data_IF_286101382351
#
_entry.id   IF_286101382351
#
_cell.length_a   1.000
_cell.length_b   1.000
_cell.length_c   1.000
_cell.angle_alpha   90.00
_cell.angle_beta   90.00
_cell.angle_gamma   90.00
#
_symmetry.space_group_name_H-M   'P 1'
#
loop_
_entity.id
_entity.type
_entity.pdbx_description
1 polymer ?
#
# COMPACT_ATOMS: atom_id res chain seq x y z
N UNK A 1 6.78 -7.31 3.25
CA UNK A 1 6.49 -6.46 4.40
C UNK A 1 5.10 -5.74 4.15
N UNK A 2 5.47 -4.20 3.73
CA UNK A 2 4.31 -3.34 3.28
C UNK A 2 3.18 -3.47 2.80
N UNK A 3 2.99 -4.32 1.59
CA UNK A 3 2.04 -5.11 0.71
C UNK A 3 1.10 -6.34 2.06
N UNK A 4 1.98 -6.77 2.35
CA UNK A 4 1.44 -7.67 3.34
C UNK A 4 0.44 -7.56 5.09
N UNK A 5 1.04 -6.44 5.24
CA UNK A 5 0.43 -5.74 6.32
C UNK A 5 -0.54 -5.19 5.84
N UNK A 6 -0.92 -4.20 4.84
CA UNK A 6 -1.89 -3.41 3.70
C UNK A 6 -3.07 -3.98 3.27
N UNK A 7 -2.53 -5.87 3.08
CA UNK A 7 -3.50 -6.96 2.66
C UNK A 7 -4.68 -7.61 4.14
N UNK A 8 -3.67 -7.71 4.72
CA UNK A 8 -4.24 -7.26 6.14
C UNK A 8 -5.01 -6.69 7.16
N UNK A 9 -5.15 -5.37 6.37
CA UNK A 9 -5.19 -4.01 6.93
C UNK A 9 -4.55 -3.90 8.21
N UNK A 10 -3.25 -4.04 8.45
CA UNK A 10 -2.65 -3.87 10.05
C UNK A 10 -1.57 -2.85 10.22
N UNK A 11 -2.66 -1.70 10.42
CA UNK A 11 -2.23 -0.24 10.01
C UNK A 11 -0.50 -0.34 11.10
N UNK A 12 -0.51 -0.72 12.00
CA UNK A 12 0.39 -0.58 13.52
C UNK A 12 1.83 -0.75 12.47
N UNK A 13 1.85 -1.91 12.13
CA UNK A 13 2.86 -2.67 11.20
C UNK A 13 2.98 -1.25 9.79
N UNK A 14 2.14 -0.99 9.43
CA UNK A 14 2.30 0.02 7.99
C UNK A 14 3.28 1.13 8.38
N UNK A 15 2.60 1.67 9.55
CA UNK A 15 3.25 2.98 10.09
C UNK A 15 4.46 2.46 10.85
N UNK A 16 5.09 0.94 11.49
CA UNK A 16 6.30 0.87 11.66
C UNK A 16 7.32 0.66 10.18
N UNK A 17 6.70 -0.10 9.40
CA UNK A 17 7.73 0.13 8.38
C UNK A 17 7.93 1.34 7.88
N UNK A 18 6.93 2.12 7.57
CA UNK A 18 6.72 3.47 6.58
C UNK A 18 7.82 4.52 7.65
N UNK A 19 8.04 4.39 8.97
CA UNK A 19 8.97 5.46 9.67
C UNK A 19 9.95 4.96 9.88
N UNK A 20 9.82 3.85 10.51
CA UNK A 20 11.39 2.79 10.68
C UNK A 20 12.14 2.30 9.93
N UNK A 21 11.13 1.09 9.39
CA UNK A 21 11.61 0.15 8.24
C UNK A 21 12.37 0.60 6.76
N UNK A 22 11.80 2.42 6.19
CA UNK A 22 12.31 3.06 4.80
C UNK A 22 11.80 2.47 4.19
N UNK A 23 10.47 1.31 4.52
CA UNK A 23 10.02 0.86 3.13
C UNK A 23 9.72 1.84 1.95
N UNK A 24 9.72 1.90 0.62
CA UNK A 24 9.05 2.04 -0.41
C UNK A 24 7.46 2.00 -0.55
N UNK A 25 7.07 3.19 -0.14
CA UNK A 25 5.28 3.05 0.02
C UNK A 25 4.92 2.67 -1.50
N UNK A 26 5.29 2.83 -2.48
CA UNK A 26 5.30 2.68 -4.08
C UNK A 26 5.49 1.81 -4.57
N UNK A 27 6.64 1.05 -4.06
CA UNK A 27 7.06 -0.68 -4.38
C UNK A 27 5.76 -1.20 -4.60
N UNK A 28 5.83 -2.53 -6.03
CA UNK A 28 5.04 -3.24 -6.60
C UNK A 28 5.71 -4.65 -6.60
N UNK A 29 4.66 -5.35 -6.66
CA UNK A 29 5.13 -6.58 -6.43
C UNK A 29 4.71 -7.37 -8.42
N UNK A 30 5.18 -8.55 -8.50
CA UNK A 30 4.83 -8.96 -10.14
C UNK A 30 3.81 -8.69 -10.76
N UNK A 31 2.89 -8.60 -10.11
CA UNK A 31 1.30 -8.08 -11.23
C UNK A 31 1.04 -6.68 -10.99
N UNK A 32 2.33 -5.90 -10.84
CA UNK A 32 2.39 -4.40 -10.38
C UNK A 32 1.66 -3.91 -9.22
N UNK A 33 1.41 -4.79 -8.38
CA UNK A 33 0.41 -4.44 -7.34
C UNK A 33 0.87 -3.37 -6.40
N UNK A 34 0.48 -2.40 -6.03
CA UNK A 34 1.10 -1.42 -4.71
C UNK A 34 0.27 -1.92 -3.43
N UNK A 35 1.01 -1.70 -2.09
CA UNK A 35 0.28 -1.53 -1.05
C UNK A 35 -1.26 -0.61 -0.63
N UNK A 36 -1.21 -0.09 -1.64
CA UNK A 36 -2.30 1.28 -1.69
C UNK A 36 -4.05 0.23 -2.11
N UNK A 37 -3.16 -0.43 -3.40
CA UNK A 37 -4.33 -1.30 -4.20
C UNK A 37 -5.07 -2.53 -2.91
N UNK A 38 -3.61 -3.41 -2.24
CA UNK A 38 -4.40 -3.91 -1.30
C UNK A 38 -5.32 -3.02 -0.32
N UNK A 39 -4.77 -2.14 0.11
CA UNK A 39 -5.46 -2.16 0.74
C UNK A 39 -7.31 -1.17 0.56
N UNK A 40 -7.44 -0.96 -0.61
CA UNK A 40 -8.82 -0.32 -1.73
C UNK A 40 -9.03 -1.41 -1.72
N UNK A 41 -8.63 -2.62 -2.44
CA UNK A 41 -9.52 -3.82 -2.48
C UNK A 41 -10.35 -4.59 -1.35
N UNK A 42 -9.62 -4.45 -0.09
CA UNK A 42 -10.02 -4.99 0.94
C UNK A 42 -10.67 -3.86 2.23
N UNK A 43 -10.88 -2.72 1.23
CA UNK A 43 -11.53 -1.30 2.45
C UNK A 43 -10.91 -0.97 3.45
N UNK A 44 -9.84 -1.55 3.68
CA UNK A 44 -8.97 -0.82 4.51
C UNK A 44 -8.65 0.54 5.02
N UNK A 45 -9.19 1.12 4.96
CA UNK A 45 -9.33 3.19 4.93
C UNK A 45 -8.35 3.48 5.83
N UNK A 46 -8.61 3.27 6.76
CA UNK A 46 -7.36 3.76 7.88
C UNK A 46 -5.96 3.34 7.31
N UNK A 47 -5.80 2.08 6.95
CA UNK A 47 -4.45 1.74 6.43
C UNK A 47 -4.37 2.88 5.00
N UNK A 48 -5.03 2.87 3.96
CA UNK A 48 -5.43 3.84 2.94
C UNK A 48 -4.62 5.27 3.60
N UNK A 49 -5.14 5.92 4.76
CA UNK A 49 -5.22 7.32 4.95
C UNK A 49 -3.48 7.15 5.78
N UNK A 50 -2.95 5.97 6.03
CA UNK A 50 -1.18 6.25 6.31
C UNK A 50 -0.63 6.20 5.23
N UNK A 51 -0.69 5.59 4.18
CA UNK A 51 -0.79 5.53 2.97
C UNK A 51 -0.13 6.53 2.05
N UNK A 52 -1.56 7.24 2.48
CA UNK A 52 -1.99 8.60 1.39
C UNK A 52 -0.33 9.92 2.14
N UNK A 53 -0.86 9.77 3.52
CA UNK A 53 -0.16 10.64 4.16
C UNK A 53 1.11 10.45 4.52
N UNK A 54 1.82 9.29 3.86
CA UNK A 54 3.22 9.21 3.35
C UNK A 54 3.30 9.16 1.69
N UNK A 55 2.47 10.09 0.87
CA UNK A 55 2.77 9.91 -0.23
C UNK A 55 2.76 8.80 -1.16
N UNK A 56 1.72 8.02 -0.67
CA UNK A 56 1.50 6.77 -2.02
C UNK A 56 0.85 7.47 -3.40
N UNK A 57 1.31 6.99 -4.09
CA UNK A 57 0.79 7.54 -5.72
C UNK A 57 -0.08 6.86 -6.03
N UNK A 58 -1.35 7.28 -6.02
CA UNK A 58 -2.75 7.00 -6.54
C UNK A 58 -2.64 6.08 -8.12
N UNK A 59 -1.35 7.12 -8.78
CA UNK A 59 -1.65 6.96 -10.26
C UNK A 59 -1.20 5.51 -10.61
N UNK A 60 -0.53 4.75 -9.72
CA UNK A 60 0.26 3.27 -10.38
C UNK A 60 -0.95 2.56 -10.79
N UNK A 61 -0.67 1.85 -11.90
CA UNK A 61 -0.99 0.80 -12.40
C UNK A 61 -0.53 -0.65 -12.59
N UNK A 62 -1.95 -1.87 -12.07
CA UNK A 62 -1.15 -3.00 -12.58
C UNK A 62 -1.03 -3.18 -13.82
N UNK A 63 -0.36 -4.43 -14.02
CA UNK A 63 0.23 -5.16 -15.37
C UNK A 63 -1.36 -5.14 -16.33
N UNK A 64 -2.25 -5.06 -15.82
CA UNK A 64 -4.17 -5.14 -16.66
C UNK A 64 -4.16 -3.47 -16.59
N UNK A 65 -3.46 -2.61 -16.33
CA UNK A 65 -3.91 -1.14 -16.51
C UNK A 65 -4.68 -0.87 -15.68
N UNK A 66 -5.73 -1.26 -14.63
CA UNK A 66 -5.98 -1.06 -13.72
C UNK A 66 -5.71 0.13 -12.70
N UNK A 67 -6.42 0.51 -12.14
CA UNK A 67 -5.92 1.96 -11.56
C UNK A 67 -6.88 1.28 -10.08
N UNK A 68 -5.93 1.30 -8.68
CA UNK A 68 -6.85 1.06 -7.81
C UNK A 68 -8.31 2.05 -7.30
#
# INVERSE_FOLDING_TARGET
>A
GLMMASNKGVKNIIQLLLVEGSADVNATCSDGWTSLMYCCQHGHTECMKILLDHSADVKVRDNEGNTE
#
